data_IF_214730271241
#
_entry.id   IF_214730271241
#
_cell.length_a   1.000
_cell.length_b   1.000
_cell.length_c   1.000
_cell.angle_alpha   90.00
_cell.angle_beta   90.00
_cell.angle_gamma   90.00
#
_symmetry.space_group_name_H-M   'P 1'
#
loop_
_entity.id
_entity.type
_entity.pdbx_description
1 polymer ?
#
# COMPACT_ATOMS: atom_id res chain seq x y z
N UNK A 1 27.81 -9.06 -0.46
CA UNK A 1 26.87 -8.44 0.41
C UNK A 1 27.14 -8.90 1.36
N UNK A 2 27.01 -7.81 2.88
CA UNK A 2 26.62 -8.36 4.11
C UNK A 2 25.27 -9.26 4.45
N UNK A 3 25.26 -10.17 5.15
CA UNK A 3 24.02 -11.05 4.84
C UNK A 3 23.18 -10.01 5.81
N UNK A 4 23.13 -9.18 6.85
CA UNK A 4 22.16 -8.04 7.49
C UNK A 4 22.40 -6.90 6.79
N UNK A 5 22.73 -7.00 5.27
CA UNK A 5 21.60 -5.88 4.05
C UNK A 5 20.53 -6.13 3.64
N UNK A 6 20.23 -7.91 3.55
CA UNK A 6 18.87 -8.40 2.86
C UNK A 6 17.61 -7.82 4.03
N UNK A 7 17.42 -7.55 5.38
CA UNK A 7 16.87 -7.11 6.17
C UNK A 7 16.49 -5.91 6.00
N UNK A 8 15.20 -5.23 6.86
CA UNK A 8 14.93 -3.74 6.50
C UNK A 8 15.17 -3.60 8.12
N UNK A 9 15.33 -2.06 8.56
CA UNK A 9 14.98 -1.93 9.95
C UNK A 9 14.51 -2.78 11.08
N UNK A 10 13.21 -3.17 10.78
CA UNK A 10 12.56 -3.52 11.77
C UNK A 10 12.97 -4.99 12.09
N UNK A 11 13.95 -5.93 11.20
CA UNK A 11 14.10 -7.39 10.85
C UNK A 11 15.35 -6.67 12.14
N UNK A 12 16.29 -5.63 11.86
CA UNK A 12 17.18 -5.98 12.42
C UNK A 12 16.94 -5.51 14.16
N UNK A 13 15.77 -4.93 14.14
CA UNK A 13 15.57 -4.57 15.82
C UNK A 13 15.49 -5.75 15.88
N UNK A 14 13.86 -6.81 15.88
CA UNK A 14 13.89 -8.55 16.09
C UNK A 14 15.02 -8.95 16.17
N UNK A 15 15.80 -9.11 15.24
CA UNK A 15 17.13 -9.90 15.71
C UNK A 15 18.12 -9.58 16.66
N UNK A 16 18.47 -7.92 16.92
CA UNK A 16 19.26 -7.37 18.07
C UNK A 16 18.65 -8.21 19.37
N UNK A 17 16.61 -8.10 19.49
CA UNK A 17 16.00 -8.60 20.53
C UNK A 17 16.38 -9.94 21.07
N UNK A 18 16.52 -11.05 19.56
CA UNK A 18 16.50 -12.27 19.85
C UNK A 18 18.14 -12.62 20.12
N UNK A 19 19.19 -11.76 19.85
CA UNK A 19 20.37 -11.96 20.43
C UNK A 19 20.79 -11.82 21.81
N UNK A 20 19.55 -11.14 22.43
CA UNK A 20 19.77 -10.14 24.03
C UNK A 20 20.54 -8.51 23.71
N UNK A 21 20.69 -8.38 22.75
CA UNK A 21 21.80 -7.05 22.92
C UNK A 21 20.46 -5.62 22.53
N UNK A 22 18.96 -5.58 22.52
CA UNK A 22 18.93 -4.78 22.54
C UNK A 22 17.12 -4.97 23.51
N UNK A 23 16.59 -4.31 24.72
CA UNK A 23 15.68 -4.01 25.23
C UNK A 23 14.54 -3.44 23.82
N UNK A 24 13.53 -3.58 24.05
CA UNK A 24 12.21 -2.95 23.46
C UNK A 24 12.48 -2.09 22.71
N UNK A 25 13.12 -0.87 23.33
CA UNK A 25 13.62 0.47 22.90
C UNK A 25 14.04 0.34 21.45
N UNK A 26 14.34 -0.49 20.68
CA UNK A 26 15.89 -0.70 19.48
C UNK A 26 14.85 0.33 18.19
N UNK A 27 14.28 0.94 18.34
CA UNK A 27 13.39 1.48 17.60
C UNK A 27 14.44 3.44 17.46
N UNK A 28 15.14 3.87 18.76
CA UNK A 28 15.83 4.76 18.31
C UNK A 28 17.17 4.61 18.02
N UNK A 29 17.57 3.27 18.20
CA UNK A 29 18.86 2.97 17.60
C UNK A 29 19.09 3.03 15.67
N UNK A 30 20.68 3.41 15.41
CA UNK A 30 20.58 3.42 14.10
C UNK A 30 20.94 2.19 13.39
N UNK A 31 20.38 2.42 12.04
CA UNK A 31 20.82 0.93 11.59
C UNK A 31 22.20 0.29 11.61
N UNK A 32 23.41 1.07 11.62
CA UNK A 32 24.55 1.17 11.60
C UNK A 32 25.23 0.23 13.14
N UNK A 33 24.42 1.28 14.13
CA UNK A 33 25.07 0.37 15.41
C UNK A 33 24.31 -1.04 16.07
N UNK A 34 22.91 -1.35 15.21
CA UNK A 34 21.80 -3.07 15.02
C UNK A 34 23.18 -3.73 14.68
N UNK A 35 23.27 -3.51 13.29
CA UNK A 35 24.55 -4.10 12.23
C UNK A 35 25.96 -4.62 13.39
N UNK A 36 25.93 -3.37 14.15
CA UNK A 36 27.50 -4.01 15.03
C UNK A 36 27.68 -4.61 15.88
N UNK A 37 26.62 -4.10 16.98
CA UNK A 37 26.22 -5.22 17.81
C UNK A 37 25.94 -6.41 17.78
N UNK A 38 24.84 -6.67 16.56
CA UNK A 38 24.46 -7.79 16.31
C UNK A 38 25.72 -8.82 15.75
N UNK A 39 27.09 -7.86 14.93
CA UNK A 39 28.07 -8.72 14.91
C UNK A 39 29.06 -9.09 15.95
N UNK A 40 29.29 -8.07 16.94
CA UNK A 40 30.21 -8.29 18.14
C UNK A 40 29.59 -9.17 19.33
N UNK A 41 28.39 -9.41 19.08
CA UNK A 41 27.42 -10.45 19.87
C UNK A 41 28.40 -11.88 20.17
N UNK A 42 28.56 -12.12 21.14
CA UNK A 42 29.40 -13.46 21.51
C UNK A 42 28.74 -14.94 21.01
N UNK A 43 27.38 -15.12 21.09
CA UNK A 43 26.82 -15.85 20.27
C UNK A 43 26.91 -15.78 18.09
N UNK A 44 27.37 -14.60 17.98
CA UNK A 44 27.86 -14.13 16.34
C UNK A 44 29.65 -14.86 16.00
N UNK A 45 29.96 -15.08 17.37
CA UNK A 45 31.16 -15.52 17.07
C UNK A 45 31.39 -16.96 17.70
N UNK A 46 30.76 -17.23 18.24
CA UNK A 46 30.53 -18.99 18.32
C UNK A 46 29.97 -19.70 17.29
N UNK A 47 28.74 -18.79 16.75
CA UNK A 47 28.32 -19.92 15.71
C UNK A 47 27.89 -18.95 14.71
N UNK A 48 28.86 -18.52 13.96
CA UNK A 48 28.03 -17.45 13.25
C UNK A 48 26.84 -17.88 11.73
N UNK A 49 27.04 -19.12 11.39
CA UNK A 49 25.88 -19.89 11.21
C UNK A 49 24.82 -19.84 11.21
N UNK A 50 24.23 -20.10 12.53
CA UNK A 50 23.38 -20.67 13.56
C UNK A 50 22.79 -18.86 13.47
N UNK A 51 23.76 -17.77 13.96
CA UNK A 51 22.99 -16.65 13.99
C UNK A 51 22.40 -16.00 12.55
N UNK A 52 23.08 -16.56 11.30
CA UNK A 52 22.63 -16.03 10.03
C UNK A 52 21.19 -17.01 9.55
N UNK A 53 21.28 -18.25 10.27
CA UNK A 53 19.36 -19.05 9.91
C UNK A 53 18.82 -18.13 10.99
N UNK A 54 19.57 -17.54 12.02
CA UNK A 54 18.15 -16.88 12.87
C UNK A 54 17.51 -15.58 12.21
N UNK A 55 18.44 -14.78 11.46
CA UNK A 55 18.37 -13.16 10.62
C UNK A 55 17.46 -13.78 9.64
N UNK A 56 17.76 -14.81 8.93
CA UNK A 56 16.69 -15.16 7.19
C UNK A 56 15.55 -15.94 7.63
N UNK A 57 15.80 -16.74 8.70
CA UNK A 57 14.05 -16.83 9.70
C UNK A 57 13.21 -15.82 9.70
N UNK A 58 13.89 -14.43 10.32
CA UNK A 58 13.18 -13.22 10.78
C UNK A 58 12.28 -12.65 9.72
N UNK A 59 13.27 -12.98 8.56
CA UNK A 59 13.42 -11.99 7.20
C UNK A 59 12.04 -12.89 6.55
N UNK A 60 12.14 -14.23 6.48
CA UNK A 60 11.42 -15.61 6.00
C UNK A 60 9.83 -15.10 6.63
N UNK A 61 9.83 -15.32 8.01
CA UNK A 61 8.76 -14.74 8.88
C UNK A 61 7.59 -13.69 8.08
N UNK A 62 8.40 -12.38 7.65
CA UNK A 62 7.81 -10.90 7.48
C UNK A 62 7.02 -11.34 6.35
N UNK A 63 7.98 -11.92 5.32
CA UNK A 63 7.71 -12.29 3.83
C UNK A 63 6.19 -12.95 3.89
N UNK A 64 6.41 -14.11 4.67
CA UNK A 64 4.84 -15.00 4.67
C UNK A 64 4.19 -14.31 5.50
N UNK A 65 3.88 -13.33 6.58
CA UNK A 65 3.21 -12.66 7.18
C UNK A 65 2.24 -11.31 6.40
N UNK A 66 3.26 -11.00 5.56
CA UNK A 66 2.92 -9.78 4.43
C UNK A 66 1.91 -10.76 3.46
N UNK A 67 2.28 -12.03 3.40
CA UNK A 67 1.54 -12.55 2.06
C UNK A 67 0.81 -13.01 2.40
N UNK A 68 0.44 -13.51 3.66
CA UNK A 68 -1.16 -14.01 4.43
C UNK A 68 -1.78 -13.17 4.65
N UNK A 69 -1.39 -11.44 5.02
CA UNK A 69 -2.34 -10.58 5.14
C UNK A 69 -2.77 -10.20 3.46
N UNK A 70 -1.84 -10.47 2.70
CA UNK A 70 -2.37 -9.77 1.35
C UNK A 70 -3.69 -11.10 0.72
N UNK A 71 -3.36 -12.56 0.94
CA UNK A 71 -4.42 -13.16 0.82
C UNK A 71 -5.54 -13.26 2.01
N UNK A 72 -5.47 -12.91 2.84
CA UNK A 72 -6.83 -12.34 3.46
C UNK A 72 -7.72 -11.27 2.70
N UNK A 73 -6.63 -10.15 2.57
CA UNK A 73 -7.34 -9.07 2.08
C UNK A 73 -7.66 -9.37 0.54
N UNK A 74 -7.58 -10.03 -0.15
CA UNK A 74 -7.65 -10.43 -1.31
C UNK A 74 -9.48 -11.50 -0.77
N UNK A 75 -9.42 -12.65 -0.23
CA UNK A 75 -10.34 -12.71 0.13
C UNK A 75 -11.40 -12.14 0.49
N UNK A 76 -10.93 -11.06 1.68
CA UNK A 76 -12.15 -9.96 2.24
C UNK A 76 -12.49 -9.23 0.65
N UNK A 77 -12.00 -8.59 -0.24
CA UNK A 77 -12.38 -8.22 -1.30
C UNK A 77 -13.39 -8.76 -2.03
N UNK A 78 -13.03 -10.11 -2.62
CA UNK A 78 -14.11 -11.25 -2.97
C UNK A 78 -15.33 -11.42 -2.98
N UNK A 79 -15.66 -11.52 -1.22
CA UNK A 79 -16.58 -11.75 -0.34
C UNK A 79 -17.50 -10.22 -0.35
N UNK A 80 -16.92 -9.58 -0.19
CA UNK A 80 -17.38 -7.82 -0.40
C UNK A 80 -17.87 -7.77 -1.79
N UNK A 81 -17.47 -8.16 -2.99
CA UNK A 81 -18.10 -8.42 -4.33
C UNK A 81 -19.37 -8.97 -4.55
N UNK A 82 -19.14 -10.31 -4.11
CA UNK A 82 -19.98 -11.21 -3.38
C UNK A 82 -21.16 -10.47 -2.90
N UNK A 83 -21.36 -10.18 -1.60
CA UNK A 83 -22.28 -9.30 -1.22
C UNK A 83 -22.85 -8.65 -2.15
N UNK A 84 -22.74 -7.14 -2.08
CA UNK A 84 -22.29 -6.25 -2.89
C UNK A 84 -23.67 -6.94 -4.26
N UNK A 85 -22.98 -8.01 -5.44
CA UNK A 85 -23.65 -8.80 -6.53
C UNK A 85 -25.28 -9.47 -5.78
N UNK A 86 -25.20 -9.87 -4.45
CA UNK A 86 -26.42 -10.73 -4.15
C UNK A 86 -27.33 -9.49 -3.45
N UNK A 87 -26.73 -8.35 -2.72
CA UNK A 87 -27.51 -7.45 -2.35
C UNK A 87 -28.34 -6.27 -3.95
N UNK A 88 -27.63 -6.44 -4.85
CA UNK A 88 -28.18 -5.64 -6.04
C UNK A 88 -28.89 -6.60 -6.43
N UNK A 89 -29.03 -8.32 -6.42
CA UNK A 89 -30.14 -9.12 -6.88
C UNK A 89 -31.04 -8.87 -5.77
N UNK A 90 -31.25 -8.55 -4.45
CA UNK A 90 -32.21 -8.74 -3.75
C UNK A 90 -33.09 -7.77 -3.66
N UNK A 91 -32.55 -6.69 -3.88
CA UNK A 91 -33.33 -5.05 -4.57
C UNK A 91 -33.70 -5.20 -6.22
N UNK A 92 -33.04 -5.77 -7.10
CA UNK A 92 -33.96 -5.47 -8.11
C UNK A 92 -34.94 -7.09 -7.98
N UNK A 93 -34.82 -8.21 -7.60
CA UNK A 93 -35.92 -9.26 -7.70
C UNK A 93 -35.67 -9.86 -8.95
N UNK A 94 -36.55 -11.14 -9.43
CA UNK A 94 -36.79 -11.54 -10.98
C UNK A 94 -38.12 -10.78 -11.03
N UNK A 95 -38.04 -9.47 -11.23
CA UNK A 95 -38.70 -8.66 -12.12
C UNK A 95 -38.21 -7.29 -12.90
N UNK A 96 -38.79 -8.55 -13.97
CA UNK A 96 -38.78 -7.23 -15.71
C UNK A 96 -38.26 -6.12 -15.55
N UNK A 97 -36.65 -5.78 -15.47
CA UNK A 97 -37.08 -3.88 -15.06
C UNK A 97 -37.51 -3.79 -16.88
N UNK A 98 -38.26 -2.38 -17.01
CA UNK A 98 -38.43 -2.03 -18.05
C UNK A 98 -37.22 -1.68 -17.99
N UNK A 99 -36.36 -1.95 -19.11
CA UNK A 99 -35.05 -1.53 -20.03
C UNK A 99 -35.49 0.08 -20.16
N UNK A 100 -35.03 0.67 -18.38
CA UNK A 100 -35.37 1.67 -18.87
C UNK A 100 -33.81 2.40 -19.28
N UNK A 101 -34.06 2.60 -20.58
CA UNK A 101 -32.85 2.97 -21.57
C UNK A 101 -32.46 4.49 -20.65
N UNK A 102 -31.56 4.22 -19.70
CA UNK A 102 -30.89 5.94 -19.20
C UNK A 102 -30.27 6.67 -20.46
N UNK A 103 -30.97 7.14 -20.68
CA UNK A 103 -30.38 8.56 -22.56
C UNK A 103 -29.41 9.29 -20.90
N UNK A 104 -28.05 8.75 -21.41
CA UNK A 104 -26.93 9.60 -20.62
C UNK A 104 -26.88 11.29 -20.96
N UNK A 105 -27.50 11.20 -22.69
CA UNK A 105 -27.21 12.42 -23.14
C UNK A 105 -28.64 13.69 -22.08
N UNK A 106 -29.39 13.32 -21.33
CA UNK A 106 -30.30 13.79 -21.11
C UNK A 106 -29.78 14.38 -19.41
N UNK A 107 -28.50 13.41 -19.04
CA UNK A 107 -27.99 13.75 -17.59
C UNK A 107 -26.73 14.42 -17.69
N UNK A 108 -26.31 14.57 -18.76
CA UNK A 108 -25.33 15.99 -19.63
C UNK A 108 -25.42 17.76 -19.25
N UNK A 109 -25.28 17.82 -18.61
CA UNK A 109 -25.52 19.52 -18.41
C UNK A 109 -25.41 20.00 -19.79
N UNK A 110 -25.97 20.19 -20.54
CA UNK A 110 -25.62 20.91 -22.37
C UNK A 110 -25.03 22.11 -21.99
N UNK A 111 -23.60 21.70 -22.38
CA UNK A 111 -22.74 22.74 -22.52
C UNK A 111 -23.07 23.51 -23.56
N UNK A 112 -23.81 24.05 -23.41
CA UNK A 112 -23.97 25.52 -24.49
C UNK A 112 -22.78 26.40 -24.70
N UNK A 113 -21.99 26.17 -25.49
CA UNK A 113 -20.61 26.68 -26.54
C UNK A 113 -20.99 28.24 -26.59
N UNK A 114 -22.24 28.68 -26.90
CA UNK A 114 -22.57 29.76 -27.23
C UNK A 114 -22.26 31.05 -26.09
N UNK A 115 -21.51 30.25 -24.50
CA UNK A 115 -21.36 31.78 -24.33
C UNK A 115 -20.12 31.30 -23.84
N UNK A 116 -19.38 31.17 -24.23
CA UNK A 116 -17.71 31.21 -24.30
C UNK A 116 -17.44 32.41 -25.70
N UNK A 117 -17.60 32.79 -26.42
CA UNK A 117 -17.30 33.25 -27.43
C UNK A 117 -17.45 34.58 -27.21
N UNK A 118 -18.02 34.99 -26.15
CA UNK A 118 -18.60 36.27 -25.56
C UNK A 118 -17.30 36.80 -24.66
N UNK A 119 -16.56 36.28 -24.32
CA UNK A 119 -15.34 36.48 -23.43
C UNK A 119 -13.65 36.58 -24.29
N UNK A 120 -13.90 36.70 -25.57
CA UNK A 120 -12.19 37.13 -26.71
C UNK A 120 -12.86 37.86 -27.42
N UNK A 121 -13.25 39.10 -27.41
CA UNK A 121 -13.16 40.54 -28.26
C UNK A 121 -13.13 41.60 -27.04
N UNK A 122 -12.41 42.08 -26.39
CA UNK A 122 -11.91 43.22 -25.70
C UNK A 122 -10.55 43.73 -26.32
N UNK A 123 -10.16 43.97 -27.43
CA UNK A 123 -8.94 44.37 -28.20
C UNK A 123 -8.57 45.89 -28.03
N UNK A 124 -8.09 46.33 -27.08
CA UNK A 124 -7.84 47.97 -27.06
C UNK A 124 -6.37 48.56 -27.81
N UNK A 125 -6.75 48.53 -28.98
CA UNK A 125 -5.60 49.57 -29.80
C UNK A 125 -6.40 50.95 -30.36
N UNK A 126 -6.27 52.30 -29.73
CA UNK A 126 -6.31 53.02 -30.76
C UNK A 126 -6.14 53.33 -31.86
N UNK A 127 -7.00 54.43 -32.41
CA UNK A 127 -6.48 54.82 -34.04
C UNK A 127 -6.35 56.18 -33.25
N UNK A 128 -4.99 57.01 -33.67
CA UNK A 128 -4.74 58.21 -33.62
C UNK A 128 -5.22 58.96 -34.48
N UNK A 129 -5.60 59.72 -34.36
CA UNK A 129 -5.86 61.40 -35.56
C UNK A 129 -5.05 62.63 -34.29
#
# INVERSE_FOLDING_TARGET
>A
MSFLGKGKKADLIKFAIELGECESNGEELKIIELRTKSLTNDAYKEDPEFVKCIFEGIISNRIDEENKQKEETLREFELQKIRLQNETQRVVGPQTLPQTKVELKKLLPTFNLVKLITWTCSSPYSNGK
#
